data_IF_651344859088
#
_entry.id   IF_651344859088
#
_cell.length_a   1.000
_cell.length_b   1.000
_cell.length_c   1.000
_cell.angle_alpha   90.00
_cell.angle_beta   90.00
_cell.angle_gamma   90.00
#
_symmetry.space_group_name_H-M   'P 1'
#
loop_
_entity.id
_entity.type
_entity.pdbx_description
1 polymer ?
#
# COMPACT_ATOMS: atom_id res chain seq x y z
N UNK A 1 19.51 -4.13 17.95
CA UNK A 1 20.27 -4.52 16.74
C UNK A 1 19.15 -5.24 15.87
N UNK A 2 20.22 -4.79 14.85
CA UNK A 2 19.56 -5.20 13.25
C UNK A 2 20.92 -5.52 12.41
N UNK A 3 20.80 -6.79 12.10
CA UNK A 3 21.70 -7.38 11.12
C UNK A 3 21.04 -8.35 10.14
N UNK A 4 21.77 -9.41 8.97
CA UNK A 4 21.14 -10.37 8.64
C UNK A 4 21.61 -11.80 9.33
N UNK A 5 20.66 -12.82 9.08
CA UNK A 5 20.83 -14.26 9.65
C UNK A 5 22.39 -14.86 8.68
N UNK A 6 23.26 -15.61 9.41
CA UNK A 6 24.41 -16.34 8.36
C UNK A 6 23.83 -16.94 7.29
N UNK A 7 24.51 -16.42 6.15
CA UNK A 7 23.98 -17.35 4.62
C UNK A 7 23.20 -17.01 4.37
N UNK A 8 22.00 -16.19 4.41
CA UNK A 8 20.82 -15.42 3.86
C UNK A 8 20.78 -14.37 3.74
N UNK A 9 19.70 -13.39 3.22
CA UNK A 9 19.57 -11.97 2.99
C UNK A 9 18.30 -11.64 4.20
N UNK A 10 17.87 -12.68 5.34
CA UNK A 10 17.30 -12.39 6.38
C UNK A 10 17.42 -11.51 7.24
N UNK A 11 16.69 -10.33 7.89
CA UNK A 11 17.22 -9.47 8.41
C UNK A 11 17.08 -10.20 10.47
N UNK A 12 18.17 -10.32 10.96
CA UNK A 12 18.17 -10.66 12.43
C UNK A 12 18.05 -9.25 13.11
N UNK A 13 16.72 -9.35 14.05
CA UNK A 13 16.54 -7.94 14.95
C UNK A 13 16.51 -8.97 16.02
N UNK A 14 17.66 -7.91 16.81
CA UNK A 14 17.48 -9.12 18.53
C UNK A 14 17.38 -7.22 19.46
N UNK A 15 16.62 -7.29 20.50
CA UNK A 15 16.61 -6.11 21.14
C UNK A 15 16.15 -6.68 22.75
N UNK A 16 16.49 -5.68 23.61
CA UNK A 16 16.46 -6.05 25.40
C UNK A 16 15.37 -5.59 25.68
N UNK A 17 14.67 -6.18 26.56
CA UNK A 17 13.20 -6.02 27.20
C UNK A 17 13.58 -4.63 27.77
N UNK A 18 12.39 -3.51 27.98
CA UNK A 18 12.33 -2.22 28.49
C UNK A 18 12.52 -2.61 29.88
N UNK A 19 12.14 -3.39 30.80
CA UNK A 19 12.23 -3.68 31.81
C UNK A 19 12.61 -4.71 32.77
N UNK A 20 13.30 -5.27 31.59
CA UNK A 20 14.38 -6.76 32.28
C UNK A 20 15.65 -6.83 31.31
N UNK A 21 16.70 -5.67 31.92
CA UNK A 21 17.51 -5.47 30.65
C UNK A 21 18.57 -7.09 30.65
N UNK A 22 18.51 -8.18 30.98
CA UNK A 22 18.97 -8.97 30.93
C UNK A 22 18.86 -10.15 29.97
N UNK A 23 16.94 -9.63 30.23
CA UNK A 23 16.57 -10.65 28.92
C UNK A 23 16.60 -10.14 27.29
N UNK A 24 16.87 -11.09 26.62
CA UNK A 24 17.40 -10.62 25.05
C UNK A 24 16.17 -10.69 24.39
N UNK A 25 15.59 -10.19 23.47
CA UNK A 25 14.54 -10.75 22.77
C UNK A 25 14.90 -10.97 21.34
N UNK A 26 14.85 -12.09 20.53
CA UNK A 26 14.80 -12.68 19.23
C UNK A 26 14.00 -12.41 18.26
N UNK A 27 13.84 -12.18 17.39
CA UNK A 27 12.79 -11.33 16.34
C UNK A 27 13.08 -12.72 15.43
N UNK A 28 12.52 -13.65 15.13
CA UNK A 28 12.19 -14.51 14.21
C UNK A 28 11.26 -14.63 12.95
N UNK A 29 11.33 -14.76 11.77
CA UNK A 29 10.47 -14.90 10.61
C UNK A 29 9.15 -15.35 10.56
N UNK A 30 8.55 -14.65 10.80
CA UNK A 30 6.32 -15.18 10.86
C UNK A 30 7.03 -16.74 10.14
N UNK A 31 6.41 -18.28 10.38
CA UNK A 31 6.23 -19.45 9.77
C UNK A 31 5.36 -20.10 10.12
N UNK A 32 4.61 -20.86 9.11
CA UNK A 32 3.49 -22.02 9.82
C UNK A 32 3.66 -22.98 10.08
N UNK A 33 5.20 -23.47 9.93
CA UNK A 33 5.45 -24.99 9.93
C UNK A 33 6.94 -24.89 10.23
N UNK A 34 7.27 -26.01 10.82
CA UNK A 34 9.06 -26.50 10.89
C UNK A 34 9.62 -27.24 10.24
N UNK A 35 8.37 -27.29 9.32
CA UNK A 35 8.97 -28.17 7.94
C UNK A 35 9.20 -27.18 6.58
N UNK A 36 10.29 -27.01 6.49
CA UNK A 36 10.33 -25.41 6.02
C UNK A 36 10.72 -25.38 4.02
N UNK A 37 9.60 -24.63 4.05
CA UNK A 37 9.53 -24.72 2.23
C UNK A 37 10.32 -23.10 1.62
N UNK A 38 10.59 -21.92 2.65
CA UNK A 38 11.41 -20.82 2.18
C UNK A 38 12.42 -21.15 3.15
N UNK A 39 13.22 -20.12 3.11
CA UNK A 39 14.42 -19.53 3.19
C UNK A 39 14.32 -19.18 4.93
N UNK A 40 13.60 -17.83 5.06
CA UNK A 40 12.91 -17.60 5.91
C UNK A 40 12.64 -18.79 7.06
N UNK A 41 11.57 -19.68 7.00
CA UNK A 41 11.58 -20.79 7.64
C UNK A 41 12.76 -21.36 8.25
N UNK A 42 13.98 -22.03 7.27
CA UNK A 42 15.06 -22.70 7.74
C UNK A 42 15.29 -21.67 8.85
N UNK A 43 15.89 -20.86 8.59
CA UNK A 43 16.55 -19.63 9.63
C UNK A 43 15.73 -20.14 10.72
N UNK A 44 14.39 -19.49 10.68
CA UNK A 44 13.68 -19.92 12.02
C UNK A 44 13.69 -21.21 12.74
N UNK A 45 13.70 -22.27 11.76
CA UNK A 45 13.81 -23.42 11.91
C UNK A 45 15.22 -23.89 12.71
N UNK A 46 15.99 -23.49 12.28
CA UNK A 46 18.10 -23.72 12.43
C UNK A 46 17.97 -23.01 14.00
N UNK A 47 17.94 -21.80 14.00
CA UNK A 47 17.91 -21.29 15.52
C UNK A 47 17.28 -21.89 16.42
N UNK A 48 16.26 -22.32 16.62
CA UNK A 48 15.31 -23.18 17.33
C UNK A 48 15.79 -24.70 17.91
N UNK A 49 16.62 -25.02 16.74
CA UNK A 49 16.71 -26.55 17.09
C UNK A 49 18.72 -25.98 17.53
N UNK A 50 19.36 -25.62 16.88
CA UNK A 50 20.84 -25.06 16.94
C UNK A 50 21.18 -23.95 18.28
N UNK A 51 20.82 -23.09 18.09
CA UNK A 51 21.12 -21.89 19.49
C UNK A 51 19.95 -21.95 20.52
N UNK A 52 18.92 -22.93 20.24
CA UNK A 52 18.12 -23.26 21.36
C UNK A 52 18.11 -21.97 22.43
N UNK A 53 17.00 -20.95 22.18
CA UNK A 53 16.47 -20.24 23.15
C UNK A 53 16.52 -20.37 24.69
N UNK A 54 16.39 -19.85 25.50
CA UNK A 54 15.99 -20.56 26.88
C UNK A 54 14.07 -20.66 26.81
N UNK A 55 13.47 -19.77 26.38
CA UNK A 55 12.11 -19.47 26.61
C UNK A 55 11.53 -19.36 24.55
N UNK A 56 10.17 -19.64 24.39
CA UNK A 56 9.53 -19.28 23.10
C UNK A 56 8.54 -18.36 23.56
N UNK A 57 8.16 -17.38 22.94
CA UNK A 57 6.89 -16.48 23.24
C UNK A 57 6.52 -16.76 21.76
N UNK A 58 6.04 -17.55 21.50
CA UNK A 58 4.87 -18.56 20.18
C UNK A 58 3.43 -16.90 20.49
N UNK A 59 3.55 -16.21 18.79
CA UNK A 59 2.31 -15.15 19.25
C UNK A 59 1.32 -16.45 17.76
N UNK A 60 0.28 -16.54 18.62
CA UNK A 60 -0.95 -16.94 17.97
C UNK A 60 -1.74 -16.01 17.30
N UNK A 61 -2.67 -15.96 16.22
CA UNK A 61 -3.54 -15.51 15.85
C UNK A 61 -4.89 -15.91 16.36
N UNK A 62 -5.43 -15.24 17.20
CA UNK A 62 -6.65 -15.94 18.03
C UNK A 62 -8.04 -15.85 16.87
N UNK A 63 -7.99 -15.20 15.57
CA UNK A 63 -9.21 -15.38 15.03
C UNK A 63 -8.52 -16.83 14.32
N UNK A 64 -7.73 -17.00 13.45
CA UNK A 64 -7.91 -18.42 12.62
C UNK A 64 -6.47 -19.98 13.60
N UNK A 65 -7.15 -19.48 15.14
CA UNK A 65 -6.59 -20.20 16.21
C UNK A 65 -5.98 -21.91 15.72
N UNK A 66 -6.92 -22.34 14.92
CA UNK A 66 -6.49 -23.78 14.54
C UNK A 66 -5.48 -24.30 13.64
N UNK A 67 -5.54 -22.99 12.79
CA UNK A 67 -4.24 -22.74 12.36
C UNK A 67 -3.20 -22.76 12.50
N UNK A 68 -2.71 -21.75 13.37
CA UNK A 68 -1.66 -21.50 14.50
C UNK A 68 -1.38 -22.02 15.20
N UNK A 69 -2.02 -23.10 15.71
CA UNK A 69 -1.61 -24.46 16.94
C UNK A 69 -1.14 -25.73 15.92
N UNK A 70 -1.10 -26.09 14.44
CA UNK A 70 0.13 -26.64 13.67
C UNK A 70 1.36 -26.43 14.09
N UNK A 71 1.95 -25.35 13.98
CA UNK A 71 3.08 -24.92 14.86
C UNK A 71 3.66 -25.14 15.76
N UNK A 72 2.24 -24.41 16.54
CA UNK A 72 2.41 -24.42 18.19
C UNK A 72 2.94 -26.00 18.78
N UNK A 73 2.23 -27.47 18.20
CA UNK A 73 2.26 -28.50 18.41
C UNK A 73 3.59 -28.89 18.24
N UNK A 74 3.94 -28.42 17.17
CA UNK A 74 5.83 -28.75 16.55
C UNK A 74 6.64 -27.87 17.46
N UNK A 75 6.53 -26.54 18.29
CA UNK A 75 7.50 -25.55 18.76
C UNK A 75 7.76 -26.23 20.47
N UNK A 76 6.49 -26.99 20.43
CA UNK A 76 6.56 -27.93 21.87
C UNK A 76 7.34 -29.15 22.03
N UNK A 77 7.10 -29.34 20.73
CA UNK A 77 8.07 -30.84 20.61
C UNK A 77 9.22 -30.84 20.59
N UNK A 78 9.76 -29.50 20.25
CA UNK A 78 11.25 -29.45 20.57
C UNK A 78 11.94 -28.99 22.27
N UNK A 79 10.83 -29.28 22.99
CA UNK A 79 11.70 -29.26 24.67
C UNK A 79 11.94 -28.55 25.32
N UNK A 80 11.70 -27.42 23.92
CA UNK A 80 11.83 -25.36 25.03
C UNK A 80 10.73 -24.83 26.05
N UNK A 81 11.18 -24.60 26.56
CA UNK A 81 9.55 -23.52 27.40
C UNK A 81 8.67 -22.53 26.48
N UNK A 82 7.94 -23.08 26.47
CA UNK A 82 7.03 -22.02 25.67
C UNK A 82 5.95 -21.58 26.30
N UNK A 83 5.66 -20.01 26.03
CA UNK A 83 4.54 -19.24 26.42
C UNK A 83 3.70 -18.92 25.21
N UNK A 84 2.53 -19.33 25.26
CA UNK A 84 1.66 -19.47 23.88
C UNK A 84 1.06 -17.69 24.19
N UNK A 85 0.83 -16.78 23.42
CA UNK A 85 0.18 -15.25 23.30
C UNK A 85 -1.12 -15.64 22.09
N UNK A 86 -2.05 -15.43 22.83
CA UNK A 86 -2.81 -15.57 22.00
C UNK A 86 -3.39 -14.00 21.33
N UNK A 87 -3.45 -13.73 19.95
CA UNK A 87 -3.11 -12.38 19.56
C UNK A 87 -4.72 -11.99 19.15
N UNK A 88 -4.90 -10.76 18.56
CA UNK A 88 -6.50 -10.06 18.09
C UNK A 88 -7.38 -10.54 18.99
N UNK A 89 -7.36 -10.76 20.62
CA UNK A 89 -8.07 -11.01 21.25
C UNK A 89 -9.42 -10.35 21.58
N UNK A 90 -9.51 -8.91 21.04
CA UNK A 90 -10.18 -7.81 20.78
C UNK A 90 -10.97 -8.53 19.58
N UNK A 91 -10.65 -8.61 18.25
CA UNK A 91 -11.62 -9.22 17.18
C UNK A 91 -12.27 -10.59 17.63
N UNK A 92 -11.70 -11.19 18.53
CA UNK A 92 -12.24 -12.54 19.10
C UNK A 92 -13.60 -12.33 19.71
N UNK A 93 -13.58 -11.71 21.07
CA UNK A 93 -14.51 -10.98 21.47
C UNK A 93 -15.37 -10.48 20.81
N UNK A 94 -15.10 -9.42 19.93
CA UNK A 94 -16.04 -8.65 18.96
C UNK A 94 -16.41 -9.65 18.07
N UNK A 95 -16.51 -11.01 17.55
CA UNK A 95 -16.78 -11.69 16.98
C UNK A 95 -17.79 -12.51 18.17
N UNK A 96 -17.91 -12.09 19.04
CA UNK A 96 -18.85 -13.11 20.09
C UNK A 96 -18.29 -14.21 20.29
N UNK A 97 -17.13 -14.77 19.85
CA UNK A 97 -16.35 -15.90 20.17
C UNK A 97 -15.49 -16.21 21.11
N UNK A 98 -15.64 -17.23 22.29
CA UNK A 98 -14.39 -17.26 23.08
C UNK A 98 -13.62 -18.87 22.58
N UNK A 99 -12.98 -17.87 23.54
CA UNK A 99 -11.75 -19.11 23.82
C UNK A 99 -11.37 -19.17 25.07
N UNK A 100 -11.42 -20.57 25.88
CA UNK A 100 -11.39 -21.34 26.97
C UNK A 100 -9.56 -20.86 27.23
N UNK A 101 -8.84 -19.88 27.90
CA UNK A 101 -7.13 -19.99 27.99
C UNK A 101 -6.72 -20.77 28.82
N UNK A 102 -7.54 -20.93 30.35
CA UNK A 102 -7.33 -22.00 31.30
C UNK A 102 -7.66 -23.62 31.05
N UNK A 103 -8.59 -23.96 30.24
CA UNK A 103 -8.29 -25.01 29.64
C UNK A 103 -7.74 -25.46 28.33
N UNK A 104 -7.21 -24.03 27.46
CA UNK A 104 -6.70 -24.62 26.21
C UNK A 104 -5.05 -24.61 26.92
N UNK A 105 -4.32 -24.22 28.02
CA UNK A 105 -3.34 -24.06 28.76
C UNK A 105 -2.89 -25.61 29.22
N UNK A 106 -3.77 -25.95 29.91
CA UNK A 106 -4.49 -27.57 30.33
C UNK A 106 -3.88 -28.25 29.42
N UNK A 107 -4.33 -28.58 28.26
CA UNK A 107 -4.28 -28.83 27.19
C UNK A 107 -3.24 -28.96 26.00
N UNK A 108 -2.44 -27.92 26.18
CA UNK A 108 -1.29 -27.83 25.46
C UNK A 108 -0.20 -28.00 26.84
N UNK A 109 -0.28 -27.94 27.56
CA UNK A 109 0.89 -28.06 29.28
C UNK A 109 1.78 -26.52 28.94
N UNK A 110 0.95 -25.63 28.32
CA UNK A 110 2.23 -24.45 28.81
C UNK A 110 0.77 -23.09 29.03
N UNK A 111 1.75 -22.41 29.26
CA UNK A 111 1.13 -21.29 29.74
C UNK A 111 0.53 -20.32 28.90
N UNK A 112 -0.41 -19.86 28.77
CA UNK A 112 -1.70 -18.98 27.57
C UNK A 112 -1.90 -17.82 28.42
N UNK A 113 -1.45 -16.87 27.17
CA UNK A 113 -1.77 -15.51 27.89
C UNK A 113 -2.60 -14.91 26.55
N UNK A 114 -3.75 -14.05 26.99
CA UNK A 114 -4.43 -13.46 26.08
C UNK A 114 -3.75 -12.02 25.95
N UNK A 115 -3.97 -11.54 24.09
CA UNK A 115 -3.01 -10.50 23.88
C UNK A 115 -3.51 -9.58 23.11
N UNK A 116 -3.86 -8.38 23.07
CA UNK A 116 -4.19 -7.36 21.88
C UNK A 116 -2.66 -6.56 22.02
N UNK A 117 -2.09 -7.01 20.80
CA UNK A 117 -1.17 -6.11 20.09
C UNK A 117 -1.25 -4.28 19.63
N UNK A 118 -2.10 -4.29 19.40
CA UNK A 118 -2.54 -3.32 19.11
C UNK A 118 -2.97 -2.16 20.04
N UNK A 119 -3.64 -2.85 20.87
CA UNK A 119 -3.87 -2.04 22.36
C UNK A 119 -2.72 -1.69 23.44
N UNK A 120 -1.94 -2.93 23.23
CA UNK A 120 -0.85 -3.07 24.11
C UNK A 120 -1.19 -3.66 25.26
N UNK A 121 -2.59 -4.47 25.20
CA UNK A 121 -2.97 -5.25 26.37
C UNK A 121 -2.13 -6.86 25.97
N UNK A 122 -2.13 -6.97 27.41
CA UNK A 122 -1.08 -8.80 28.06
C UNK A 122 0.15 -8.59 27.61
N UNK A 123 0.34 -7.38 26.71
CA UNK A 123 1.80 -8.00 26.62
C UNK A 123 3.31 -8.21 27.56
N UNK A 124 2.98 -7.29 28.17
CA UNK A 124 3.33 -6.87 29.38
C UNK A 124 3.84 -8.25 29.94
N UNK A 125 2.42 -9.33 30.19
CA UNK A 125 2.40 -9.98 31.16
C UNK A 125 2.66 -11.59 30.12
N UNK A 126 2.57 -11.60 28.75
CA UNK A 126 3.46 -12.67 28.12
C UNK A 126 4.45 -13.02 28.29
N UNK A 127 5.30 -11.20 27.86
CA UNK A 127 6.89 -11.77 28.41
C UNK A 127 7.58 -12.06 29.92
N UNK A 128 6.83 -11.21 30.68
CA UNK A 128 7.38 -11.97 32.17
C UNK A 128 7.16 -13.56 31.99
N UNK A 129 6.03 -13.75 31.74
CA UNK A 129 5.74 -15.24 31.75
C UNK A 129 6.87 -15.96 31.29
N UNK A 130 7.03 -15.14 30.03
CA UNK A 130 7.97 -16.71 29.01
C UNK A 130 9.62 -16.08 29.66
N UNK A 131 10.09 -14.46 30.15
CA UNK A 131 11.32 -14.59 31.04
C UNK A 131 11.38 -15.66 32.60
N UNK A 132 10.14 -15.57 33.15
CA UNK A 132 10.36 -16.64 34.30
C UNK A 132 10.61 -17.78 33.58
N UNK A 133 10.00 -18.46 32.61
CA UNK A 133 9.96 -19.87 32.35
C UNK A 133 11.84 -19.99 32.20
N UNK A 134 11.96 -18.82 31.32
CA UNK A 134 13.43 -18.96 31.00
C UNK A 134 14.45 -19.13 31.99
N UNK A 135 14.30 -18.34 33.16
CA UNK A 135 14.72 -18.27 34.61
C UNK A 135 14.09 -19.79 35.16
N UNK A 136 13.65 -20.38 35.29
CA UNK A 136 13.57 -21.27 36.05
C UNK A 136 13.86 -23.11 35.45
N UNK A 137 14.54 -22.72 33.74
CA UNK A 137 14.78 -24.02 33.12
C UNK A 137 13.92 -24.92 33.20
N UNK A 138 12.74 -24.73 33.11
CA UNK A 138 11.87 -25.98 33.24
C UNK A 138 11.51 -26.05 31.92
N UNK A 139 11.75 -27.74 31.38
CA UNK A 139 11.35 -28.07 29.64
C UNK A 139 9.99 -28.13 29.88
N UNK A 140 9.32 -27.51 28.73
CA UNK A 140 8.61 -28.01 28.34
C UNK A 140 8.18 -29.31 27.58
N UNK A 141 7.07 -30.13 28.48
CA UNK A 141 7.22 -31.63 27.66
C UNK A 141 5.99 -31.65 26.91
N UNK A 142 5.86 -32.50 25.74
CA UNK A 142 4.52 -32.30 24.91
C UNK A 142 3.41 -33.22 25.74
N UNK A 143 2.48 -32.58 25.84
CA UNK A 143 1.17 -33.21 26.65
C UNK A 143 0.47 -33.97 25.04
N UNK A 144 0.71 -33.40 24.08
CA UNK A 144 0.06 -34.19 22.84
C UNK A 144 0.10 -35.72 22.48
N UNK A 145 -0.37 -35.95 22.52
CA UNK A 145 -0.44 -37.55 22.21
C UNK A 145 -1.18 -37.86 20.46
N UNK A 146 -0.49 -38.93 20.05
CA UNK A 146 -1.14 -38.61 18.77
C UNK A 146 -2.23 -40.46 18.68
N UNK A 147 -2.70 -41.52 17.97
CA UNK A 147 -2.87 -42.64 18.12
C UNK A 147 -1.94 -43.41 18.63
N UNK A 148 -2.96 -44.32 19.41
CA UNK A 148 -1.53 -45.69 20.36
C UNK A 148 -0.90 -45.84 19.23
N UNK A 149 -0.75 -46.28 18.04
CA UNK A 149 -0.42 -46.82 16.76
C UNK A 149 0.70 -46.05 16.29
N UNK A 150 0.40 -45.08 16.57
CA UNK A 150 1.46 -43.99 15.75
C UNK A 150 2.39 -43.65 17.06
N UNK A 151 2.02 -43.01 18.38
CA UNK A 151 2.86 -43.36 19.44
C UNK A 151 3.41 -44.36 19.76
N UNK A 152 3.10 -45.45 19.56
CA UNK A 152 4.49 -46.98 19.43
C UNK A 152 5.38 -46.67 18.84
N UNK A 153 4.75 -46.68 17.56
CA UNK A 153 5.93 -46.52 16.45
C UNK A 153 7.23 -45.33 16.42
N UNK A 154 6.47 -43.91 17.29
CA UNK A 154 7.62 -42.52 17.43
C UNK A 154 8.40 -43.20 18.84
N UNK A 155 7.93 -43.80 20.02
CA UNK A 155 8.81 -44.52 21.30
C UNK A 155 10.02 -45.48 20.16
N UNK A 156 9.48 -46.38 19.42
CA UNK A 156 10.16 -46.97 18.79
C UNK A 156 11.31 -46.64 18.15
N UNK A 157 11.20 -45.71 17.36
CA UNK A 157 11.84 -44.17 16.82
C UNK A 157 12.98 -43.91 18.26
N UNK A 158 12.56 -43.43 18.88
CA UNK A 158 13.08 -42.60 19.73
C UNK A 158 14.12 -42.96 20.51
N UNK A 159 13.95 -44.29 21.02
CA UNK A 159 14.70 -45.69 21.13
C UNK A 159 16.12 -45.51 20.62
N UNK A 160 15.71 -45.30 19.02
CA UNK A 160 17.04 -45.23 17.87
C UNK A 160 17.98 -44.53 18.27
N UNK A 161 17.17 -43.68 18.55
CA UNK A 161 17.86 -42.26 18.24
C UNK A 161 19.16 -42.29 19.51
N UNK A 162 20.71 -42.49 19.12
CA UNK A 162 21.66 -41.80 20.47
C UNK A 162 22.32 -40.59 20.08
N UNK A 163 22.84 -39.80 21.15
CA UNK A 163 23.73 -38.60 21.27
C UNK A 163 22.87 -37.33 20.89
N UNK A 164 21.20 -37.66 20.97
CA UNK A 164 20.58 -36.97 21.31
C UNK A 164 20.05 -36.66 22.54
N UNK A 165 19.30 -35.27 22.69
CA UNK A 165 19.23 -34.99 24.06
C UNK A 165 17.52 -35.93 24.38
N UNK A 166 17.26 -36.39 25.59
CA UNK A 166 15.72 -36.93 25.20
C UNK A 166 14.91 -35.96 25.68
N UNK A 167 15.25 -34.44 26.10
CA UNK A 167 13.77 -33.18 25.32
C UNK A 167 13.66 -33.45 24.10
N UNK A 168 14.87 -33.46 23.02
CA UNK A 168 14.53 -33.34 21.58
C UNK A 168 14.27 -34.71 21.07
N UNK A 169 14.20 -36.21 21.67
CA UNK A 169 14.26 -37.28 20.97
C UNK A 169 12.48 -37.27 19.90
N UNK A 170 11.88 -36.48 20.96
CA UNK A 170 10.23 -36.83 19.99
C UNK A 170 10.51 -36.30 18.73
N UNK A 171 10.69 -34.85 18.78
CA UNK A 171 10.93 -33.98 17.73
C UNK A 171 11.33 -34.71 16.58
N UNK A 172 12.95 -34.88 16.51
CA UNK A 172 13.88 -35.54 15.91
C UNK A 172 12.78 -37.25 15.23
N UNK A 173 12.27 -38.06 16.17
CA UNK A 173 11.52 -38.66 15.66
C UNK A 173 10.74 -38.65 14.94
N UNK A 174 9.86 -37.66 14.93
CA UNK A 174 8.48 -37.36 14.25
C UNK A 174 9.00 -36.84 13.11
N UNK A 175 10.31 -36.20 13.08
CA UNK A 175 10.82 -35.31 11.65
C UNK A 175 11.68 -36.48 10.67
N UNK A 176 12.14 -37.65 11.41
CA UNK A 176 12.92 -38.57 10.41
C UNK A 176 11.28 -39.51 9.97
N UNK A 177 10.34 -39.42 10.27
CA UNK A 177 9.20 -40.42 10.00
C UNK A 177 8.49 -39.47 9.29
N UNK A 178 8.59 -38.16 8.84
CA UNK A 178 8.16 -37.34 8.00
C UNK A 178 8.95 -37.05 6.95
N UNK A 179 10.26 -38.12 7.08
CA UNK A 179 11.39 -37.64 5.73
C UNK A 179 11.87 -36.90 5.75
N UNK A 180 12.16 -35.97 6.76
CA UNK A 180 12.97 -34.45 6.71
C UNK A 180 14.29 -34.37 6.69
N UNK A 181 14.61 -34.69 5.32
CA UNK A 181 16.64 -34.94 4.71
C UNK A 181 17.20 -33.82 5.32
N UNK A 182 16.59 -32.63 5.67
CA UNK A 182 16.99 -31.38 5.74
C UNK A 182 17.66 -31.31 7.59
N UNK A 183 16.78 -32.29 8.25
CA UNK A 183 17.00 -32.39 9.68
C UNK A 183 17.70 -33.80 9.80
N UNK A 184 18.36 -34.84 8.90
CA UNK A 184 18.44 -35.97 9.14
C UNK A 184 20.00 -35.51 8.88
N UNK A 185 20.32 -34.45 8.00
CA UNK A 185 21.84 -34.03 7.85
C UNK A 185 22.47 -32.95 8.71
N UNK A 186 20.89 -32.86 9.92
CA UNK A 186 21.93 -32.24 11.03
C UNK A 186 22.37 -33.34 11.96
N UNK A 187 22.18 -34.46 12.03
CA UNK A 187 22.29 -35.40 12.75
C UNK A 187 23.41 -35.81 12.38
N UNK A 188 24.28 -35.78 13.88
CA UNK A 188 25.72 -36.71 13.67
C UNK A 188 25.54 -38.33 13.24
N UNK A 189 24.41 -38.91 13.59
CA UNK A 189 24.04 -40.48 13.04
C UNK A 189 22.89 -40.24 13.13
N UNK A 190 22.46 -40.48 11.78
CA UNK A 190 20.83 -41.14 11.57
C UNK A 190 20.64 -42.49 11.58
N UNK A 191 19.79 -43.14 12.51
CA UNK A 191 19.42 -44.37 12.62
C UNK A 191 18.49 -44.73 11.20
N UNK A 192 18.74 -46.11 11.40
CA UNK A 192 18.04 -46.94 10.04
C UNK A 192 16.27 -46.59 10.82
N UNK A 193 15.35 -46.43 9.87
CA UNK A 193 13.70 -45.97 10.63
C UNK A 193 13.20 -46.84 9.52
N UNK A 194 13.45 -47.76 8.26
CA UNK A 194 12.57 -47.70 7.00
C UNK A 194 11.81 -48.99 7.80
N UNK A 195 11.91 -49.52 8.76
CA UNK A 195 10.77 -50.91 9.22
C UNK A 195 9.66 -50.05 9.92
N UNK A 196 10.17 -48.81 10.74
CA UNK A 196 8.82 -47.46 11.28
C UNK A 196 8.32 -47.54 10.42
N UNK A 197 8.94 -46.64 9.31
CA UNK A 197 8.10 -45.73 8.22
C UNK A 197 7.17 -47.02 7.49
N UNK A 198 8.07 -47.86 6.85
CA UNK A 198 6.85 -49.13 6.26
C UNK A 198 5.94 -49.26 7.19
N UNK A 199 6.04 -49.71 8.83
CA UNK A 199 4.72 -50.20 9.42
C UNK A 199 3.70 -49.27 10.13
N UNK A 200 4.20 -47.57 9.60
CA UNK A 200 3.21 -46.81 9.59
C UNK A 200 2.41 -46.58 8.56
N UNK A 201 3.18 -46.29 7.48
CA UNK A 201 2.47 -46.51 5.85
C UNK A 201 1.27 -47.42 5.93
N UNK A 202 1.67 -49.12 6.30
CA UNK A 202 1.25 -50.29 6.20
C UNK A 202 -0.37 -50.05 7.33
N UNK A 203 -0.02 -49.52 8.31
CA UNK A 203 -1.01 -49.06 9.38
C UNK A 203 -2.21 -48.23 9.32
N UNK A 204 -1.72 -47.57 8.41
CA UNK A 204 -3.11 -45.99 7.99
C UNK A 204 -2.96 -46.31 6.71
N UNK A 205 -2.30 -47.13 5.94
CA UNK A 205 -2.55 -46.88 4.27
C UNK A 205 -2.26 -45.55 3.99
N UNK A 206 -1.26 -44.61 4.20
CA UNK A 206 -1.03 -43.50 3.63
C UNK A 206 0.36 -43.31 3.78
N UNK A 207 0.57 -41.97 3.04
CA UNK A 207 2.37 -41.82 3.64
C UNK A 207 2.46 -41.40 5.19
N UNK A 208 3.94 -41.21 5.18
CA UNK A 208 4.11 -40.98 7.06
C UNK A 208 3.92 -39.45 6.54
N UNK A 209 4.24 -38.64 5.85
CA UNK A 209 4.31 -37.34 6.20
C UNK A 209 2.84 -36.68 6.75
N UNK A 210 1.88 -37.31 5.45
CA UNK A 210 0.54 -37.30 5.81
C UNK A 210 -0.32 -37.64 6.84
N UNK A 211 0.33 -39.15 7.32
CA UNK A 211 -0.17 -39.40 8.66
C UNK A 211 -0.16 -38.61 9.88
N UNK A 212 1.52 -38.11 9.76
CA UNK A 212 1.79 -37.26 11.08
C UNK A 212 1.06 -35.55 11.03
N UNK A 213 0.70 -35.47 9.56
CA UNK A 213 -0.16 -34.05 9.37
C UNK A 213 -1.23 -34.40 10.18
N UNK A 214 -2.42 -35.55 9.54
CA UNK A 214 -3.57 -35.72 10.25
C UNK A 214 -4.04 -35.96 11.27
N UNK A 215 -2.52 -36.79 12.27
CA UNK A 215 -2.89 -36.87 13.62
C UNK A 215 -2.57 -35.53 14.18
N UNK A 216 -1.95 -34.29 13.66
CA UNK A 216 -2.09 -33.53 14.67
C UNK A 216 -3.21 -32.64 14.37
N UNK A 217 -3.91 -32.30 12.91
CA UNK A 217 -5.15 -32.11 12.76
C UNK A 217 -6.02 -32.66 13.62
N UNK A 218 -6.03 -34.37 13.80
CA UNK A 218 -6.99 -34.47 15.24
C UNK A 218 -7.00 -33.89 16.07
N UNK A 219 -5.87 -33.98 16.67
CA UNK A 219 -5.50 -33.92 18.25
C UNK A 219 -5.97 -32.00 18.00
N UNK A 220 -5.36 -31.28 17.13
CA UNK A 220 -5.77 -29.69 17.47
C UNK A 220 -7.25 -29.54 17.05
N UNK A 221 -8.00 -30.33 16.43
CA UNK A 221 -9.60 -30.53 15.99
C UNK A 221 -10.15 -30.98 17.87
N UNK A 222 -9.93 -31.59 18.35
CA UNK A 222 -10.12 -32.12 19.64
C UNK A 222 -10.07 -31.01 20.67
N UNK A 223 -8.69 -29.92 20.79
CA UNK A 223 -8.62 -28.97 21.49
C UNK A 223 -9.52 -28.00 21.30
N UNK A 224 -9.89 -27.60 19.78
CA UNK A 224 -10.73 -26.46 19.55
C UNK A 224 -12.14 -27.03 19.88
N UNK A 225 -12.72 -27.80 19.74
CA UNK A 225 -14.14 -28.66 19.95
C UNK A 225 -14.25 -28.07 21.49
N UNK A 226 -13.33 -28.63 22.37
CA UNK A 226 -12.86 -28.38 23.66
C UNK A 226 -12.91 -27.04 24.05
N UNK A 227 -12.43 -26.46 23.67
CA UNK A 227 -11.83 -24.73 24.04
C UNK A 227 -12.16 -24.04 23.31
N UNK A 228 -12.79 -23.97 22.21
CA UNK A 228 -13.16 -22.71 21.42
C UNK A 228 -14.75 -23.21 21.28
N UNK A 229 -15.72 -21.95 21.20
CA UNK A 229 -16.59 -21.41 21.38
C UNK A 229 -16.80 -20.24 20.45
N UNK A 230 -17.29 -20.89 19.16
CA UNK A 230 -17.42 -20.38 18.12
C UNK A 230 -19.23 -19.35 18.57
N UNK A 231 -19.42 -18.08 18.12
CA UNK A 231 -20.94 -17.70 18.17
C UNK A 231 -21.59 -18.89 16.85
N UNK A 232 -22.50 -19.18 17.59
CA UNK A 232 -23.68 -19.69 17.23
C UNK A 232 -24.72 -18.59 16.30
N UNK A 233 -24.54 -17.94 15.09
CA UNK A 233 -24.90 -16.61 14.40
C UNK A 233 -24.56 -16.86 13.26
N UNK A 234 -24.80 -17.20 11.87
CA UNK A 234 -24.29 -17.46 10.71
C UNK A 234 -23.65 -15.33 10.76
N UNK A 235 -22.29 -15.46 10.57
CA UNK A 235 -21.62 -14.37 10.13
C UNK A 235 -22.06 -13.41 10.04
N UNK A 236 -22.30 -12.51 11.09
CA UNK A 236 -22.90 -10.76 10.59
C UNK A 236 -22.14 -10.61 9.57
N UNK A 237 -22.77 -10.56 7.94
CA UNK A 237 -21.68 -9.91 6.94
C UNK A 237 -20.99 -8.70 7.43
N UNK A 238 -19.69 -8.68 7.59
CA UNK A 238 -19.03 -7.48 7.83
C UNK A 238 -19.75 -6.34 6.89
N UNK A 239 -18.99 -4.89 6.60
CA UNK A 239 -19.31 -3.90 5.86
C UNK A 239 -18.53 -4.70 4.48
N UNK A 240 -17.48 -4.93 4.80
CA UNK A 240 -16.16 -5.49 4.22
C UNK A 240 -16.87 -6.82 3.41
N UNK A 241 -17.73 -7.86 4.15
CA UNK A 241 -17.68 -8.96 3.51
C UNK A 241 -19.37 -8.99 2.65
N UNK A 242 -20.07 -7.44 2.79
CA UNK A 242 -21.37 -7.58 2.02
C UNK A 242 -20.94 -6.59 0.86
N UNK A 243 -19.71 -6.10 0.96
CA UNK A 243 -18.88 -5.45 -0.52
C UNK A 243 -18.22 -6.44 -1.49
N UNK A 244 -17.29 -7.56 -0.78
CA UNK A 244 -16.91 -7.92 -1.26
C UNK A 244 -18.24 -9.04 -2.66
N UNK A 245 -18.67 -9.60 -1.04
CA UNK A 245 -20.17 -10.29 -1.84
C UNK A 245 -20.66 -9.61 -3.45
N UNK A 246 -21.18 -8.21 -3.30
CA UNK A 246 -21.35 -7.94 -4.53
C UNK A 246 -20.36 -7.50 -5.31
N UNK A 247 -19.02 -6.98 -5.34
CA UNK A 247 -17.79 -6.85 -5.92
C UNK A 247 -17.58 -8.67 -7.02
N UNK A 248 -17.32 -9.39 -6.00
CA UNK A 248 -17.04 -10.75 -6.51
C UNK A 248 -17.96 -11.82 -7.38
N UNK A 249 -19.35 -10.76 -7.32
CA UNK A 249 -20.27 -11.59 -7.46
C UNK A 249 -20.18 -11.68 -9.58
N UNK A 250 -20.59 -13.05 -9.65
CA UNK A 250 -20.01 -13.55 -11.00
C UNK A 250 -20.87 -12.83 -12.23
N UNK A 251 -22.06 -12.40 -12.01
CA UNK A 251 -22.76 -11.38 -13.10
C UNK A 251 -22.38 -10.10 -13.05
N UNK A 252 -22.38 -9.18 -11.49
CA UNK A 252 -22.50 -8.04 -11.16
C UNK A 252 -20.80 -7.73 -11.08
N UNK A 253 -19.80 -8.51 -11.13
CA UNK A 253 -18.44 -8.06 -11.05
C UNK A 253 -18.49 -7.45 -12.98
N UNK A 254 -18.45 -7.30 -13.80
CA UNK A 254 -18.23 -7.30 -15.01
C UNK A 254 -18.97 -5.74 -15.07
N UNK A 255 -20.21 -5.43 -14.97
CA UNK A 255 -20.81 -4.41 -14.67
C UNK A 255 -20.07 -3.26 -13.71
N UNK A 256 -20.18 -3.30 -12.54
CA UNK A 256 -19.17 -2.74 -11.79
C UNK A 256 -17.99 -2.67 -11.83
N UNK A 257 -16.98 -3.49 -12.92
CA UNK A 257 -15.58 -3.23 -13.20
C UNK A 257 -15.63 -1.95 -14.82
N UNK A 258 -16.75 -2.30 -15.01
CA UNK A 258 -17.16 -1.27 -16.27
C UNK A 258 -17.51 -0.15 -15.78
N UNK A 259 -18.25 0.48 -14.62
CA UNK A 259 -18.22 1.73 -14.08
C UNK A 259 -17.10 2.06 -13.70
N UNK A 260 -16.31 1.33 -12.69
CA UNK A 260 -14.80 1.76 -12.38
C UNK A 260 -14.08 2.25 -13.17
N UNK A 261 -13.73 1.37 -14.01
CA UNK A 261 -13.28 1.97 -15.54
C UNK A 261 -13.63 3.02 -15.84
N UNK A 262 -14.90 3.30 -16.23
CA UNK A 262 -15.28 4.21 -16.72
C UNK A 262 -15.07 5.59 -16.18
N UNK A 263 -15.15 5.10 -14.32
CA UNK A 263 -15.08 6.66 -13.40
C UNK A 263 -13.26 7.20 -13.84
N UNK A 264 -12.84 6.00 -13.36
CA UNK A 264 -11.35 6.51 -13.45
C UNK A 264 -10.88 7.28 -14.89
N UNK A 265 -11.31 6.41 -15.70
CA UNK A 265 -11.02 7.15 -17.40
C UNK A 265 -11.94 8.34 -17.61
N UNK A 266 -12.53 8.40 -16.94
CA UNK A 266 -13.80 10.04 -16.79
C UNK A 266 -12.39 11.11 -16.22
N UNK A 267 -12.12 10.57 -14.46
CA UNK A 267 -11.17 11.48 -13.87
C UNK A 267 -10.29 11.48 -14.57
N UNK A 268 -9.48 10.65 -15.01
CA UNK A 268 -8.14 10.86 -15.46
C UNK A 268 -8.12 11.84 -16.88
N UNK A 269 -9.02 11.33 -17.61
CA UNK A 269 -8.64 12.35 -18.96
C UNK A 269 -9.60 13.64 -19.00
N UNK A 270 -10.60 13.59 -18.74
CA UNK A 270 -11.13 14.71 -18.74
C UNK A 270 -11.14 15.98 -17.09
N UNK A 271 -10.53 15.37 -16.29
CA UNK A 271 -10.27 16.46 -15.72
C UNK A 271 -8.63 16.64 -14.89
N UNK A 272 -8.09 15.41 -14.11
CA UNK A 272 -6.84 15.60 -13.80
C UNK A 272 -5.83 15.58 -15.27
N UNK A 273 -6.07 14.73 -16.29
CA UNK A 273 -5.35 14.53 -17.45
C UNK A 273 -5.33 15.98 -18.36
N UNK A 274 -6.26 16.69 -18.38
CA UNK A 274 -6.73 17.84 -18.99
C UNK A 274 -5.78 19.08 -18.31
N UNK A 275 -6.25 19.16 -17.11
CA UNK A 275 -5.50 20.32 -16.31
C UNK A 275 -4.07 20.40 -15.72
N UNK A 276 -3.30 18.56 -16.51
CA UNK A 276 -1.85 18.96 -16.10
C UNK A 276 -1.27 18.51 -17.56
N UNK A 277 -2.03 18.10 -18.72
CA UNK A 277 -1.71 18.46 -20.02
C UNK A 277 -1.32 20.22 -20.33
N UNK A 278 -2.65 20.96 -20.18
CA UNK A 278 -2.95 22.15 -20.48
C UNK A 278 -1.93 23.30 -19.49
N UNK A 279 -1.26 22.65 -18.28
CA UNK A 279 -0.49 23.40 -17.76
C UNK A 279 0.81 23.09 -17.88
N UNK A 280 1.09 21.55 -18.17
CA UNK A 280 2.31 21.53 -19.61
C UNK A 280 2.66 22.40 -20.83
N UNK A 281 1.92 22.20 -21.56
CA UNK A 281 1.65 22.63 -22.67
C UNK A 281 1.77 23.95 -22.81
N UNK A 282 1.06 24.37 -21.84
CA UNK A 282 0.43 26.58 -22.22
C UNK A 282 1.11 26.91 -21.13
N UNK A 283 1.45 26.45 -19.59
CA UNK A 283 2.46 26.63 -19.01
C UNK A 283 4.23 26.49 -18.88
N UNK A 284 4.24 25.11 -18.57
CA UNK A 284 6.16 25.00 -18.81
C UNK A 284 6.12 24.74 -20.42
N UNK A 285 5.66 24.30 -21.42
CA UNK A 285 6.55 24.78 -22.71
C UNK A 285 5.76 25.41 -23.65
N UNK A 286 4.89 26.61 -23.25
CA UNK A 286 4.34 27.77 -23.62
C UNK A 286 4.64 28.92 -22.95
N UNK A 287 3.93 29.74 -23.08
CA UNK A 287 4.04 31.32 -22.31
C UNK A 287 4.23 31.25 -21.10
N UNK A 288 3.96 30.38 -20.13
CA UNK A 288 4.12 30.38 -18.99
C UNK A 288 2.87 30.19 -17.46
N UNK A 289 2.89 30.15 -16.58
CA UNK A 289 1.71 30.30 -15.65
C UNK A 289 2.09 31.19 -14.44
N UNK A 290 0.78 31.18 -13.93
CA UNK A 290 0.67 31.75 -12.51
C UNK A 290 0.77 30.73 -11.10
N UNK A 291 1.65 31.26 -10.14
CA UNK A 291 1.93 30.17 -9.55
C UNK A 291 0.54 29.82 -8.41
N UNK A 292 -0.14 29.07 -8.22
CA UNK A 292 -0.89 28.52 -7.84
C UNK A 292 -2.42 29.17 -8.45
N UNK A 293 -2.37 29.32 -9.77
CA UNK A 293 -3.59 30.35 -10.45
C UNK A 293 -3.59 31.81 -9.93
N UNK A 294 -3.02 32.01 -8.93
CA UNK A 294 -3.44 33.70 -8.67
C UNK A 294 -2.94 34.77 -9.50
N UNK A 295 -4.04 35.63 -10.18
CA UNK A 295 -3.90 36.80 -11.05
C UNK A 295 -4.22 36.54 -11.91
N UNK A 296 -4.30 34.96 -12.91
CA UNK A 296 -4.73 34.01 -14.16
C UNK A 296 -5.88 34.88 -14.57
N UNK A 297 -7.73 34.62 -13.79
CA UNK A 297 -8.56 35.20 -14.66
C UNK A 297 -8.77 36.95 -14.87
N UNK A 298 -8.05 37.11 -13.89
CA UNK A 298 -8.07 38.78 -13.63
C UNK A 298 -7.06 39.46 -14.93
N UNK A 299 -5.68 38.50 -15.38
CA UNK A 299 -4.73 38.70 -16.64
C UNK A 299 -5.74 38.45 -17.88
N UNK A 300 -6.70 37.22 -17.62
CA UNK A 300 -7.48 37.23 -18.79
C UNK A 300 -8.69 38.14 -19.52
N UNK A 301 -8.74 38.27 -17.89
CA UNK A 301 -10.41 39.35 -18.68
C UNK A 301 -9.52 40.54 -19.56
N UNK A 302 -8.36 41.30 -17.88
CA UNK A 302 -7.87 42.71 -19.08
C UNK A 302 -7.24 42.00 -20.38
N UNK A 303 -6.66 40.94 -20.46
CA UNK A 303 -5.86 40.83 -21.77
C UNK A 303 -6.76 40.92 -22.89
N UNK A 304 -7.86 40.01 -22.66
CA UNK A 304 -9.41 39.87 -23.60
C UNK A 304 -9.75 41.26 -24.17
N UNK A 305 -9.86 41.64 -22.95
CA UNK A 305 -10.48 43.04 -23.51
C UNK A 305 -9.52 44.13 -24.39
N UNK A 306 -8.55 44.24 -24.16
CA UNK A 306 -7.73 45.19 -24.60
C UNK A 306 -6.83 44.07 -26.46
N UNK A 307 -7.14 43.10 -26.37
CA UNK A 307 -6.96 42.04 -27.59
C UNK A 307 -8.25 42.28 -28.84
N UNK A 308 -9.50 42.69 -27.99
CA UNK A 308 -10.50 42.54 -28.92
C UNK A 308 -10.46 44.06 -29.48
N UNK A 309 -10.30 44.88 -28.27
CA UNK A 309 -9.96 46.43 -28.63
C UNK A 309 -9.01 46.75 -30.13
N UNK A 310 -7.66 46.26 -29.68
CA UNK A 310 -6.94 46.18 -31.06
C UNK A 310 -7.15 45.49 -32.03
N UNK A 311 -8.09 44.64 -32.21
CA UNK A 311 -8.13 43.57 -33.20
C UNK A 311 -9.13 44.41 -34.35
N UNK A 312 -9.97 45.17 -33.26
CA UNK A 312 -11.31 46.30 -34.30
C UNK A 312 -10.49 47.84 -34.71
N UNK A 313 -9.67 47.80 -33.96
CA UNK A 313 -8.69 48.79 -34.38
C UNK A 313 -7.56 48.72 -35.32
N UNK A 314 -7.24 47.65 -35.40
CA UNK A 314 -6.47 47.51 -36.16
C UNK A 314 -6.90 46.94 -38.41
N UNK A 315 -8.57 46.29 -37.62
CA UNK A 315 -9.29 45.92 -38.86
C UNK A 315 -9.81 47.31 -39.47
N UNK A 316 -10.20 48.65 -38.63
CA UNK A 316 -10.68 49.89 -38.89
C UNK A 316 -8.94 50.61 -39.96
N UNK A 317 -7.70 50.43 -39.12
CA UNK A 317 -6.88 50.72 -39.76
C UNK A 317 -6.36 50.15 -41.15
N UNK A 318 -6.55 49.01 -41.10
CA UNK A 318 -6.43 48.24 -42.43
C UNK A 318 -7.64 48.59 -43.44
N UNK A 319 -8.09 48.59 -43.36
CA UNK A 319 -9.37 49.33 -44.09
C UNK A 319 -9.57 50.48 -44.76
N UNK A 320 -8.99 51.51 -43.57
CA UNK A 320 -8.66 52.83 -44.44
C UNK A 320 -7.47 53.44 -45.18
N UNK A 321 -6.52 52.28 -45.08
CA UNK A 321 -5.80 52.40 -46.32
C UNK A 321 -4.09 53.36 -46.36
N UNK A 322 -4.28 53.76 -44.73
CA UNK A 322 -3.69 54.85 -44.12
C UNK A 322 -2.37 54.21 -44.12
N UNK A 323 -1.20 54.53 -44.28
CA UNK A 323 0.42 53.97 -44.20
C UNK A 323 0.94 54.41 -42.87
N UNK A 324 0.29 55.75 -42.95
CA UNK A 324 0.83 56.82 -41.53
C UNK A 324 0.33 56.27 -40.26
N UNK A 325 -0.75 55.94 -40.40
CA UNK A 325 -1.38 55.26 -39.29
C UNK A 325 -1.77 53.66 -38.76
N UNK A 326 -1.59 53.20 -39.99
CA UNK A 326 -0.52 52.07 -39.88
C UNK A 326 0.56 51.85 -38.94
N UNK A 327 1.65 52.59 -39.46
CA UNK A 327 2.68 52.57 -38.68
C UNK A 327 2.63 53.01 -37.42
N UNK A 328 2.16 53.94 -36.73
CA UNK A 328 1.75 54.65 -35.58
C UNK A 328 1.11 53.32 -34.24
N UNK A 329 -0.19 52.00 -35.22
CA UNK A 329 -0.06 51.75 -34.26
C UNK A 329 0.38 50.43 -34.05
N UNK A 330 1.55 49.97 -34.70
CA UNK A 330 2.31 48.73 -34.96
C UNK A 330 3.32 48.90 -33.76
N UNK A 331 2.51 47.84 -32.68
CA UNK A 331 3.19 48.38 -31.37
C UNK A 331 4.66 47.22 -31.69
N UNK A 332 4.74 46.28 -32.52
CA UNK A 332 5.66 45.52 -32.82
C UNK A 332 7.34 46.20 -33.41
N UNK A 333 7.27 47.53 -34.06
CA UNK A 333 8.04 48.70 -34.13
C UNK A 333 8.62 49.03 -33.24
N UNK A 334 10.19 49.27 -33.72
CA UNK A 334 11.32 50.12 -32.89
C UNK A 334 11.45 51.03 -32.09
N UNK A 335 10.13 52.12 -33.46
CA UNK A 335 9.94 53.16 -32.88
C UNK A 335 8.65 53.85 -32.38
N UNK A 336 8.54 52.71 -31.90
CA UNK A 336 6.41 52.58 -31.08
C UNK A 336 6.33 53.31 -30.21
N UNK A 337 5.61 54.46 -30.60
CA UNK A 337 5.26 55.30 -29.27
C UNK A 337 3.59 55.27 -28.89
N UNK A 338 3.09 55.01 -27.82
CA UNK A 338 1.72 54.45 -27.49
C UNK A 338 0.96 56.04 -27.22
N UNK A 339 2.30 57.29 -26.74
CA UNK A 339 0.99 58.26 -26.42
C UNK A 339 0.82 58.73 -27.96
N UNK A 340 1.53 58.43 -29.11
CA UNK A 340 1.36 59.04 -30.30
C UNK A 340 0.38 58.08 -31.28
N UNK A 341 0.27 56.80 -31.07
CA UNK A 341 -0.41 55.60 -31.52
C UNK A 341 -2.15 55.88 -31.10
N UNK A 342 -2.14 56.66 -29.57
CA UNK A 342 -3.62 56.81 -29.47
C UNK A 342 -4.11 58.10 -30.01
N UNK A 343 -2.82 59.08 -30.07
CA UNK A 343 -3.33 60.55 -30.72
C UNK A 343 -3.89 60.34 -32.20
N UNK A 344 -3.30 59.55 -32.83
CA UNK A 344 -3.35 58.81 -34.07
C UNK A 344 -4.89 58.35 -34.30
N UNK A 345 -4.81 57.59 -33.55
CA UNK A 345 -6.40 56.13 -33.48
C UNK A 345 -7.30 57.36 -33.13
N UNK A 346 -7.39 57.83 -32.07
CA UNK A 346 -8.42 58.57 -31.75
C UNK A 346 -8.84 60.05 -32.82
N UNK A 347 -7.88 60.34 -33.54
CA UNK A 347 -8.17 61.68 -34.63
C UNK A 347 -9.00 60.49 -35.57
N UNK A 348 -8.37 59.72 -36.02
CA UNK A 348 -8.84 58.42 -37.08
C UNK A 348 -10.48 58.32 -36.36
N UNK A 349 -10.66 57.44 -35.39
CA UNK A 349 -11.94 57.35 -35.26
C UNK A 349 -13.15 58.41 -34.85
N UNK A 350 -12.40 59.67 -35.02
CA UNK A 350 -13.25 60.69 -34.60
C UNK A 350 -13.67 61.20 -36.37
N UNK A 351 -12.93 60.82 -36.91
CA UNK A 351 -13.62 60.81 -38.93
C UNK A 351 -14.61 59.80 -38.99
N UNK A 352 -14.58 58.36 -38.50
CA UNK A 352 -15.59 57.03 -38.88
C UNK A 352 -16.96 57.54 -38.52
N UNK A 353 -17.77 57.53 -39.63
CA UNK A 353 -19.37 57.38 -38.88
C UNK A 353 -19.56 55.87 -38.22
N UNK A 354 -20.58 56.24 -37.26
CA UNK A 354 -21.16 55.22 -36.09
C UNK A 354 -21.69 53.86 -36.97
N UNK A 355 -22.38 53.91 -38.05
CA UNK A 355 -22.72 52.93 -39.35
C UNK A 355 -21.67 52.57 -40.23
N UNK A 356 -20.44 53.02 -39.89
CA UNK A 356 -19.69 52.62 -40.86
C UNK A 356 -18.95 50.66 -40.47
N UNK A 357 -18.96 50.11 -41.18
CA UNK A 357 -18.91 48.61 -40.77
C UNK A 357 -17.55 48.14 -41.65
N UNK A 358 -17.01 47.45 -40.73
CA UNK A 358 -15.78 47.08 -41.36
C UNK A 358 -15.79 45.14 -40.69
N UNK A 359 -15.16 44.10 -41.71
CA UNK A 359 -15.29 43.05 -41.29
C UNK A 359 -13.79 42.54 -40.90
N UNK A 360 -13.33 41.70 -40.30
CA UNK A 360 -12.69 40.96 -39.98
C UNK A 360 -12.35 39.81 -39.93
N UNK A 361 -11.37 38.99 -39.71
CA UNK A 361 -11.01 36.94 -39.51
C UNK A 361 -10.77 37.24 -38.26
N UNK A 362 -11.38 36.28 -37.20
CA UNK A 362 -11.19 36.11 -35.71
C UNK A 362 -10.70 34.82 -35.59
N UNK A 363 -9.73 34.20 -35.44
CA UNK A 363 -9.28 32.50 -35.23
C UNK A 363 -9.69 32.31 -33.71
N UNK A 364 -10.56 30.99 -33.50
CA UNK A 364 -11.14 30.55 -32.61
C UNK A 364 -10.18 29.94 -32.03
N UNK A 365 -9.72 29.97 -30.81
CA UNK A 365 -8.84 29.63 -29.97
C UNK A 365 -9.13 28.18 -30.17
N UNK A 366 -10.05 27.41 -29.77
CA UNK A 366 -9.98 26.27 -29.33
C UNK A 366 -10.25 24.93 -30.79
N UNK A 367 -10.78 25.86 -31.67
CA UNK A 367 -10.94 24.75 -33.06
C UNK A 367 -10.05 25.40 -34.00
N UNK A 368 -9.48 26.72 -33.81
CA UNK A 368 -8.45 27.18 -34.92
C UNK A 368 -9.24 27.08 -36.36
N UNK A 369 -10.73 27.30 -36.12
CA UNK A 369 -11.47 28.16 -37.17
C UNK A 369 -11.49 29.75 -37.28
N UNK A 370 -11.40 29.82 -38.37
CA UNK A 370 -11.20 31.47 -39.02
C UNK A 370 -13.09 31.90 -38.84
N UNK A 371 -13.36 32.68 -38.37
CA UNK A 371 -14.91 33.51 -37.85
C UNK A 371 -14.60 34.64 -38.77
N UNK A 372 -15.22 34.68 -39.51
CA UNK A 372 -16.09 36.55 -40.33
C UNK A 372 -16.87 36.89 -38.93
N UNK A 373 -16.20 38.04 -38.37
CA UNK A 373 -16.96 39.23 -37.43
C UNK A 373 -16.67 40.41 -37.96
N UNK A 374 -17.78 41.33 -37.49
CA UNK A 374 -17.83 42.90 -38.07
C UNK A 374 -18.03 43.44 -36.65
N UNK A 375 -17.50 44.79 -36.98
CA UNK A 375 -17.47 46.12 -36.13
C UNK A 375 -17.97 47.19 -37.13
N UNK A 376 -18.74 47.73 -36.33
CA UNK A 376 -19.23 49.16 -36.54
C UNK A 376 -17.91 50.32 -35.99
N UNK A 377 -18.34 51.79 -36.36
CA UNK A 377 -17.53 53.04 -35.79
C UNK A 377 -18.01 53.30 -34.19
N UNK A 378 -19.13 52.59 -33.56
CA UNK A 378 -19.86 52.64 -32.60
C UNK A 378 -18.03 51.95 -31.80
N UNK A 379 -18.33 50.81 -32.15
CA UNK A 379 -17.81 50.03 -31.58
C UNK A 379 -15.82 50.03 -31.67
N UNK A 380 -15.79 51.14 -32.81
CA UNK A 380 -14.52 51.33 -32.60
C UNK A 380 -14.23 52.23 -31.83
N UNK A 381 -15.00 53.20 -31.32
CA UNK A 381 -14.73 54.15 -31.05
C UNK A 381 -15.04 53.76 -29.08
N UNK A 382 -15.53 52.44 -28.85
CA UNK A 382 -15.01 52.01 -27.62
C UNK A 382 -13.76 51.40 -27.74
N UNK A 383 -13.43 50.96 -28.32
CA UNK A 383 -11.99 49.81 -28.61
C UNK A 383 -10.84 51.26 -28.41
N UNK A 384 -11.40 52.23 -28.92
CA UNK A 384 -10.29 53.20 -28.21
C UNK A 384 -10.01 53.91 -27.11
N UNK A 385 -11.39 53.43 -26.69
CA UNK A 385 -11.44 53.82 -25.12
C UNK A 385 -10.92 53.25 -24.23
N UNK A 386 -10.80 51.56 -24.39
CA UNK A 386 -9.54 50.76 -23.92
C UNK A 386 -8.60 50.59 -24.21
N UNK A 387 -8.53 51.14 -25.76
CA UNK A 387 -6.44 51.22 -25.98
C UNK A 387 -5.85 52.39 -24.77
N UNK A 388 -6.78 53.49 -24.74
CA UNK A 388 -6.42 54.74 -24.19
C UNK A 388 -6.44 54.14 -22.29
N UNK A 389 -7.29 53.48 -22.47
CA UNK A 389 -7.42 53.04 -20.14
C UNK A 389 -6.07 52.27 -20.31
N UNK A 390 -5.40 51.47 -21.24
CA UNK A 390 -4.04 50.97 -21.59
C UNK A 390 -2.91 51.22 -21.67
N UNK A 391 -2.82 52.58 -22.05
CA UNK A 391 -1.81 53.56 -22.51
C UNK A 391 -1.12 52.69 -23.86
N UNK A 392 -2.39 52.22 -24.80
CA UNK A 392 -1.61 51.35 -26.09
C UNK A 392 -0.94 50.50 -25.45
N UNK A 393 -1.03 49.55 -24.89
CA UNK A 393 0.27 49.13 -24.20
C UNK A 393 -0.59 47.54 -23.69
N UNK A 394 -0.17 45.97 -24.13
CA UNK A 394 -0.82 45.17 -23.41
C UNK A 394 -0.82 44.82 -22.32
N UNK A 395 -1.38 44.45 -21.23
CA UNK A 395 -1.36 43.66 -19.95
C UNK A 395 0.12 43.02 -19.79
N UNK A 396 0.61 43.27 -18.59
CA UNK A 396 1.80 42.40 -18.44
C UNK A 396 1.03 41.94 -17.46
N UNK A 397 1.60 40.35 -17.68
CA UNK A 397 1.42 39.29 -16.59
C UNK A 397 2.07 39.44 -15.61
N UNK A 398 3.24 40.35 -14.98
CA UNK A 398 3.84 40.28 -13.91
C UNK A 398 2.72 41.15 -12.97
N UNK A 399 2.16 42.11 -13.37
CA UNK A 399 1.25 42.93 -12.73
C UNK A 399 -0.02 42.18 -11.87
N UNK A 400 0.07 41.04 -12.19
CA UNK A 400 -1.40 40.39 -11.83
C UNK A 400 -0.88 39.16 -10.70
N UNK A 401 0.48 38.72 -10.57
CA UNK A 401 0.81 37.92 -9.88
C UNK A 401 2.14 37.21 -9.68
N UNK A 402 2.43 36.51 -9.33
CA UNK A 402 3.53 35.54 -9.38
C UNK A 402 3.57 34.80 -10.80
N UNK A 403 3.84 35.44 -11.70
CA UNK A 403 4.18 34.80 -13.16
C UNK A 403 5.33 34.16 -13.16
N UNK A 404 5.50 33.05 -13.77
CA UNK A 404 6.97 32.04 -13.96
C UNK A 404 6.44 31.82 -15.71
N UNK A 405 7.92 32.51 -16.29
CA UNK A 405 7.64 32.30 -17.54
C UNK A 405 8.28 30.91 -17.98
N UNK A 406 7.54 29.86 -19.23
CA UNK A 406 7.35 28.90 -19.47
C UNK A 406 9.17 28.92 -20.38
N UNK A 407 9.60 27.60 -20.77
CA UNK A 407 10.74 27.28 -21.05
C UNK A 407 11.52 28.49 -22.41
N UNK A 408 9.97 28.25 -23.08
CA UNK A 408 10.60 29.07 -24.42
C UNK A 408 11.13 30.53 -24.14
N UNK A 409 9.85 31.51 -23.34
CA UNK A 409 10.85 32.85 -22.95
C UNK A 409 11.50 32.97 -21.97
N UNK A 410 11.61 31.96 -21.03
CA UNK A 410 12.89 31.95 -20.81
C UNK A 410 14.58 31.85 -21.45
N UNK A 411 14.45 31.28 -22.54
CA UNK A 411 15.53 30.56 -23.33
C UNK A 411 15.71 32.05 -24.23
N UNK A 412 14.58 32.53 -24.45
CA UNK A 412 14.55 33.71 -25.38
C UNK A 412 15.12 35.16 -24.44
N UNK A 413 14.85 35.36 -22.87
CA UNK A 413 15.21 36.11 -21.85
C UNK A 413 16.62 36.10 -21.97
#
# INVERSE_FOLDING_TARGET
FVGNWPGVTVEKKEGKLKWDKEATIMDLPGIYSLSPYTLEEVVARNYLITDRPDAILNIVDGTNIERNLYLSTQIMELGIPVVMAINMMDLVRKSGDQINVDKLSKKLGCPVVEISALKGDGIKEAANKAVELAKKKTLSKPVHEFSKEAEDIIADVENKLTGIKDEQKRFFAIKLLEKDDKIAAQMKSVPDVSDEIRRMEDTFDDDTESIITNERYTYISSIIGECCKKAHGGKKLTLSDKIDRIVTNRFLALPIFAVIMYIVYYVSVTTVGTIATDWANDGVFGDGWYLAGIGRSAYEEDAGEYGDAETIINAFVDESGDEELAAAVDAESEDYDPEAAITAVKAYAATVADDAEVTYVVQDEETMAEEDETANGADLKAAVEVYEKWNATAPDNADYGIWIPGIPAFLES
#
